data_IF_241645139734
#
_entry.id   IF_241645139734
#
_cell.length_a   1.000
_cell.length_b   1.000
_cell.length_c   1.000
_cell.angle_alpha   90.00
_cell.angle_beta   90.00
_cell.angle_gamma   90.00
#
_symmetry.space_group_name_H-M   'P 1'
#
loop_
_entity.id
_entity.type
_entity.pdbx_description
1 polymer ?
#
# COMPACT_ATOMS: atom_id res chain seq x y z
N UNK A 1 -13.58 1.59 -12.14
CA UNK A 1 -12.93 3.62 -12.34
C UNK A 1 -12.97 3.71 -13.72
N UNK A 2 -13.39 5.03 -14.33
CA UNK A 2 -13.15 5.23 -15.62
C UNK A 2 -11.79 6.16 -15.81
N UNK A 3 -10.93 5.92 -16.82
CA UNK A 3 -9.77 6.41 -16.62
C UNK A 3 -9.85 7.50 -17.55
N UNK A 4 -9.58 8.76 -17.83
CA UNK A 4 -9.37 10.41 -17.29
C UNK A 4 -8.24 10.89 -18.27
N UNK A 5 -8.17 10.59 -20.00
CA UNK A 5 -7.23 10.65 -20.32
C UNK A 5 -6.51 12.02 -20.16
N UNK A 6 -7.52 12.67 -20.06
CA UNK A 6 -6.57 14.39 -19.84
C UNK A 6 -6.07 14.32 -18.85
N UNK A 7 -5.64 13.74 -17.76
CA UNK A 7 -5.31 13.69 -16.59
C UNK A 7 -3.86 12.89 -17.08
N UNK A 8 -4.15 11.77 -17.47
CA UNK A 8 -2.87 11.02 -18.04
C UNK A 8 -1.61 11.73 -18.95
N UNK A 9 -2.50 12.61 -19.55
CA UNK A 9 -1.56 13.58 -21.18
C UNK A 9 -0.93 14.35 -20.14
N UNK A 10 -1.13 14.55 -18.63
CA UNK A 10 -0.43 15.83 -17.98
C UNK A 10 0.58 15.64 -16.81
N UNK A 11 0.57 14.20 -16.94
CA UNK A 11 1.55 12.99 -16.41
C UNK A 11 2.87 12.39 -17.07
N UNK A 12 4.61 12.98 -16.56
CA UNK A 12 5.43 12.28 -17.29
C UNK A 12 5.53 10.95 -17.01
N UNK A 13 5.80 9.96 -17.71
CA UNK A 13 5.94 8.61 -17.53
C UNK A 13 6.45 7.45 -18.41
N UNK A 14 7.36 6.67 -18.04
CA UNK A 14 7.91 6.10 -19.51
C UNK A 14 7.28 5.32 -20.66
N UNK A 15 7.89 4.86 -21.40
CA UNK A 15 6.80 4.56 -22.51
C UNK A 15 5.97 3.47 -22.02
N UNK A 16 6.77 2.23 -21.32
CA UNK A 16 6.56 1.02 -20.84
C UNK A 16 5.54 0.94 -19.90
N UNK A 17 5.30 2.40 -19.30
CA UNK A 17 4.34 2.66 -17.60
C UNK A 17 2.85 2.49 -18.39
N UNK A 18 1.88 1.53 -18.00
CA UNK A 18 0.69 1.58 -18.09
C UNK A 18 -0.21 1.32 -16.97
N UNK A 19 -1.63 2.15 -16.88
CA UNK A 19 -2.09 1.95 -15.64
C UNK A 19 -2.50 0.11 -15.49
N UNK A 20 -2.86 0.10 -14.20
CA UNK A 20 -3.08 -1.13 -14.51
C UNK A 20 -4.48 -1.85 -13.63
N UNK A 21 -4.82 -2.83 -13.64
CA UNK A 21 -6.14 -3.28 -13.29
C UNK A 21 -6.65 -2.87 -11.62
N UNK A 22 -5.49 -2.86 -10.91
CA UNK A 22 -5.22 -2.61 -9.52
C UNK A 22 -5.43 -1.21 -8.85
N UNK A 23 -5.96 -0.14 -10.11
CA UNK A 23 -5.83 1.91 -10.17
C UNK A 23 -6.82 1.96 -8.98
N UNK A 24 -7.61 0.74 -8.99
CA UNK A 24 -8.91 1.31 -8.13
C UNK A 24 -8.50 0.55 -6.48
N UNK A 25 -7.60 -0.08 -6.19
CA UNK A 25 -7.45 -0.26 -4.66
C UNK A 25 -6.69 0.63 -4.40
N UNK A 26 -5.61 0.95 -5.13
CA UNK A 26 -4.67 2.22 -5.16
C UNK A 26 -5.30 3.81 -4.96
N UNK A 27 -6.30 3.76 -5.77
CA UNK A 27 -7.24 5.05 -5.70
C UNK A 27 -8.04 4.89 -4.14
N UNK A 28 -8.37 4.01 -4.03
CA UNK A 28 -9.44 3.80 -2.46
C UNK A 28 -8.07 4.10 -1.07
N UNK A 29 -6.96 3.25 -1.44
CA UNK A 29 -6.52 3.33 -0.57
C UNK A 29 -5.27 5.03 -0.09
N UNK A 30 -5.27 5.32 -1.42
CA UNK A 30 -4.33 6.86 -1.39
C UNK A 30 -5.82 8.03 -0.76
N UNK A 31 -6.92 7.78 -1.28
CA UNK A 31 -7.96 8.60 -0.79
C UNK A 31 -8.55 8.66 0.66
N UNK A 32 -8.37 7.51 1.68
CA UNK A 32 -8.97 7.49 2.42
C UNK A 32 -7.36 7.74 3.51
N UNK A 33 -6.02 7.94 3.08
CA UNK A 33 -5.31 7.95 3.53
C UNK A 33 -4.24 9.41 3.78
N UNK A 34 -4.17 9.93 2.32
CA UNK A 34 -3.55 11.16 1.73
C UNK A 34 -4.21 12.39 2.67
N UNK A 35 -5.41 13.11 2.78
CA UNK A 35 -5.58 14.19 2.66
C UNK A 35 -5.63 14.73 4.05
N UNK A 36 -5.54 13.76 5.23
CA UNK A 36 -4.89 13.83 6.92
C UNK A 36 -3.55 14.14 6.88
N UNK A 37 -2.34 14.11 5.99
CA UNK A 37 -0.88 14.14 6.32
C UNK A 37 -0.37 15.22 4.66
N UNK A 38 -0.98 15.79 4.00
CA UNK A 38 -0.30 16.75 3.48
C UNK A 38 0.06 17.50 4.33
N UNK A 39 1.51 18.37 3.80
CA UNK A 39 2.73 19.45 4.23
C UNK A 39 2.48 20.63 3.66
N UNK A 40 2.40 22.13 3.79
CA UNK A 40 3.33 22.76 2.95
C UNK A 40 4.43 22.83 1.86
N UNK A 41 5.28 21.60 2.45
CA UNK A 41 6.28 21.79 1.39
C UNK A 41 6.27 20.55 0.99
N UNK A 42 6.85 20.61 -0.24
CA UNK A 42 7.78 19.07 -1.13
C UNK A 42 8.80 18.13 -0.02
N UNK A 43 8.20 16.96 -0.19
CA UNK A 43 8.95 15.92 0.50
C UNK A 43 9.94 15.53 -0.12
N UNK A 44 11.37 15.43 -0.28
CA UNK A 44 12.68 14.98 -1.31
C UNK A 44 12.64 13.96 -0.86
N UNK A 45 12.38 13.23 0.01
CA UNK A 45 13.14 11.79 0.79
C UNK A 45 11.93 10.81 -0.17
N UNK A 46 11.18 10.89 -0.80
CA UNK A 46 10.35 9.74 -0.61
C UNK A 46 9.34 10.20 -2.36
N UNK A 47 10.30 9.29 -3.16
CA UNK A 47 9.41 9.85 -4.74
C UNK A 47 8.21 8.85 -4.77
N UNK A 48 7.16 9.19 -5.89
CA UNK A 48 6.50 7.82 -6.61
C UNK A 48 6.52 6.57 -6.52
N UNK A 49 7.94 6.25 -7.24
CA UNK A 49 8.63 5.04 -7.18
C UNK A 49 8.45 4.05 -5.70
N UNK A 50 8.59 5.12 -4.79
CA UNK A 50 9.47 4.60 -3.49
C UNK A 50 8.03 4.35 -3.05
N UNK A 51 7.32 5.33 -3.34
CA UNK A 51 5.73 5.08 -2.48
C UNK A 51 4.77 4.32 -3.46
N UNK A 52 4.83 3.48 -4.66
CA UNK A 52 4.53 2.12 -5.57
C UNK A 52 4.62 1.10 -4.93
N UNK A 53 6.04 0.98 -4.60
CA UNK A 53 6.61 -0.18 -3.42
C UNK A 53 5.96 -0.71 -2.57
N UNK A 54 5.98 0.52 -2.00
CA UNK A 54 5.22 0.87 -0.05
C UNK A 54 3.66 0.24 0.11
N UNK A 55 3.31 0.43 -1.40
CA UNK A 55 1.70 0.16 -1.45
C UNK A 55 1.76 -1.36 -2.14
N UNK A 56 2.70 -1.51 -2.89
CA UNK A 56 2.54 -3.18 -3.42
C UNK A 56 2.16 -3.59 -2.06
N UNK A 57 3.63 -3.81 -1.27
CA UNK A 57 3.37 -4.25 0.15
C UNK A 57 2.23 -4.39 0.75
N UNK A 58 1.74 -2.97 0.77
CA UNK A 58 0.29 -2.86 1.82
C UNK A 58 -0.71 -3.76 1.34
N UNK A 59 -0.81 -3.39 0.15
CA UNK A 59 -2.46 -3.97 -0.82
C UNK A 59 -1.60 -5.60 -1.17
N UNK A 60 -0.61 -6.40 -1.85
CA UNK A 60 -0.36 -7.55 -1.86
C UNK A 60 -0.12 -7.89 -3.57
N UNK A 61 -0.55 -6.42 -4.41
CA UNK A 61 -0.64 -6.97 -5.55
C UNK A 61 -0.04 -5.73 -6.19
N UNK A 62 0.95 -6.38 -7.63
CA UNK A 62 1.36 -5.09 -8.36
C UNK A 62 1.09 -3.51 -8.58
N UNK A 63 1.85 -3.00 -8.00
CA UNK A 63 1.17 -1.32 -8.50
C UNK A 63 2.19 -0.47 -9.31
N UNK A 64 1.06 -0.08 -10.65
CA UNK A 64 2.05 0.70 -11.51
C UNK A 64 2.86 2.26 -10.95
N UNK A 65 4.01 2.67 -11.17
CA UNK A 65 4.06 4.00 -10.75
C UNK A 65 3.02 5.01 -11.74
N UNK A 66 2.56 4.65 -12.41
CA UNK A 66 1.63 5.61 -13.32
C UNK A 66 0.55 5.31 -12.50
N UNK A 67 0.11 4.40 -11.57
CA UNK A 67 -1.51 4.18 -11.40
C UNK A 67 -1.19 5.02 -9.71
N UNK A 68 0.32 5.72 -9.45
CA UNK A 68 0.52 6.37 -8.15
C UNK A 68 0.27 7.99 -8.72
N UNK A 69 1.08 8.17 -9.86
CA UNK A 69 0.79 9.43 -10.17
C UNK A 69 -0.36 9.86 -10.87
N UNK A 70 -1.41 8.92 -11.14
CA UNK A 70 -2.40 9.63 -11.69
C UNK A 70 -3.51 9.22 -10.93
N UNK A 71 -3.42 8.63 -9.51
CA UNK A 71 -4.29 8.75 -8.57
C UNK A 71 -3.88 9.82 -7.41
N UNK A 72 -3.00 10.03 -7.54
CA UNK A 72 -2.12 11.86 -6.94
C UNK A 72 -2.54 12.77 -7.26
N UNK A 73 -2.81 12.94 -8.64
CA UNK A 73 -3.16 13.76 -10.02
C UNK A 73 -5.09 13.64 -9.60
N UNK A 74 -5.48 12.45 -9.75
CA UNK A 74 -7.37 12.57 -9.25
C UNK A 74 -7.46 13.44 -8.18
N UNK A 75 -6.76 12.95 -6.87
CA UNK A 75 -6.82 13.26 -5.91
C UNK A 75 -6.58 15.38 -5.66
N UNK A 76 -6.27 15.68 -6.48
CA UNK A 76 -5.98 17.16 -6.72
C UNK A 76 -4.33 17.29 -5.71
N UNK A 77 -3.68 16.49 -5.22
CA UNK A 77 -2.66 16.44 -4.55
C UNK A 77 -1.02 17.22 -5.31
N UNK A 78 -0.72 18.26 -4.91
CA UNK A 78 0.26 19.23 -5.72
C UNK A 78 1.58 18.04 -5.72
N UNK A 79 2.00 18.15 -6.85
CA UNK A 79 3.41 17.15 -7.34
C UNK A 79 4.09 17.97 -8.13
N UNK A 80 5.72 17.31 -7.45
CA UNK A 80 6.32 17.77 -8.39
C UNK A 80 7.18 16.77 -9.23
N UNK A 81 7.83 17.01 -10.76
CA UNK A 81 8.12 15.94 -11.36
C UNK A 81 9.90 16.32 -10.94
N UNK A 82 10.38 14.59 -10.94
CA UNK A 82 11.95 14.69 -11.10
C UNK A 82 12.33 13.37 -12.05
N UNK A 83 12.85 13.63 -12.97
CA UNK A 83 12.53 12.63 -14.02
C UNK A 83 11.58 12.44 -14.16
N UNK A 84 11.30 10.68 -14.50
CA UNK A 84 9.93 9.65 -14.71
C UNK A 84 9.35 9.95 -13.60
N UNK A 85 10.17 10.20 -12.17
CA UNK A 85 9.17 10.24 -10.44
C UNK A 85 8.35 11.55 -10.62
N UNK A 86 7.90 11.56 -9.17
CA UNK A 86 7.15 12.74 -8.44
C UNK A 86 7.65 12.58 -6.85
N UNK A 87 7.64 13.50 -6.47
CA UNK A 87 7.82 14.03 -5.33
C UNK A 87 6.14 14.58 -4.82
N UNK A 88 6.07 14.04 -3.49
CA UNK A 88 4.40 14.87 -2.62
C UNK A 88 4.71 15.00 -1.31
N UNK A 89 3.56 16.53 -0.95
CA UNK A 89 4.22 16.79 0.07
C UNK A 89 3.80 16.38 1.10
N UNK A 90 4.00 15.19 1.37
CA UNK A 90 3.52 13.83 2.22
C UNK A 90 4.38 14.48 3.45
N UNK A 91 3.72 13.96 4.85
CA UNK A 91 4.39 14.24 6.42
C UNK A 91 5.31 12.68 6.06
N UNK A 92 6.69 12.93 6.78
CA UNK A 92 7.36 12.28 7.33
C UNK A 92 7.14 10.91 8.23
N UNK A 93 5.84 11.11 9.23
CA UNK A 93 5.42 10.46 10.09
C UNK A 93 4.41 9.79 8.97
N UNK A 94 3.51 10.15 8.06
CA UNK A 94 2.69 9.32 7.20
C UNK A 94 3.38 8.46 6.78
N UNK A 95 4.55 8.40 6.37
CA UNK A 95 5.33 7.26 5.60
C UNK A 95 6.14 6.27 6.64
N UNK A 96 6.29 6.50 7.85
CA UNK A 96 6.65 6.23 8.99
C UNK A 96 5.46 4.91 9.43
N UNK A 97 4.38 5.46 9.13
CA UNK A 97 2.76 4.49 9.60
C UNK A 97 2.47 3.67 8.59
N UNK A 98 3.00 4.58 7.61
CA UNK A 98 2.83 3.45 5.95
C UNK A 98 4.18 2.17 6.08
N UNK A 99 5.12 2.42 6.61
CA UNK A 99 5.88 1.27 6.35
C UNK A 99 5.76 0.27 7.60
N UNK A 100 5.10 0.67 9.01
CA UNK A 100 4.68 -0.04 10.02
C UNK A 100 3.34 -1.14 9.09
N UNK A 101 2.60 -0.53 8.65
CA UNK A 101 1.76 -1.04 7.82
C UNK A 101 2.11 -1.86 7.09
N UNK A 102 2.89 -1.65 5.71
CA UNK A 102 3.15 -2.90 5.17
C UNK A 102 4.58 -3.77 6.32
N UNK A 103 5.18 -3.44 6.96
CA UNK A 103 5.62 -4.88 8.03
C UNK A 103 4.85 -5.39 8.21
N UNK A 104 3.69 -4.57 9.01
CA UNK A 104 2.59 -6.21 9.40
C UNK A 104 2.18 -6.31 8.43
N UNK A 105 1.67 -6.25 7.05
CA UNK A 105 1.48 -7.33 6.24
C UNK A 105 2.00 -8.25 6.14
N UNK A 106 3.68 -8.02 5.71
CA UNK A 106 4.45 -8.74 5.46
C UNK A 106 4.61 -10.16 6.43
N UNK A 107 4.37 -9.84 7.79
CA UNK A 107 4.14 -10.74 8.56
C UNK A 107 2.65 -11.23 8.69
N UNK A 108 1.93 -10.62 7.95
CA UNK A 108 0.29 -11.74 8.04
C UNK A 108 0.93 -12.51 6.91
N UNK A 109 1.20 -11.73 5.67
CA UNK A 109 1.44 -13.06 4.89
C UNK A 109 2.33 -14.19 5.15
N UNK A 110 3.71 -13.61 6.05
CA UNK A 110 4.44 -14.62 6.43
C UNK A 110 3.70 -16.04 6.61
N UNK A 111 3.29 -15.46 8.07
CA UNK A 111 2.50 -16.21 9.17
C UNK A 111 1.34 -17.39 8.17
N UNK A 112 0.63 -16.87 7.65
CA UNK A 112 -0.69 -17.25 6.59
C UNK A 112 0.28 -18.71 5.65
N UNK A 113 1.51 -18.28 5.12
CA UNK A 113 2.17 -19.20 4.56
C UNK A 113 2.72 -20.07 5.01
N UNK A 114 3.39 -20.12 6.67
CA UNK A 114 3.62 -21.05 7.67
C UNK A 114 2.38 -22.14 7.43
N UNK A 115 1.40 -21.03 7.99
CA UNK A 115 0.06 -21.80 8.26
C UNK A 115 -0.54 -23.31 6.83
N UNK A 116 -0.35 -22.54 6.09
CA UNK A 116 -0.20 -23.25 4.58
C UNK A 116 0.55 -24.71 4.43
N UNK A 117 1.63 -24.41 4.53
CA UNK A 117 2.94 -25.20 5.10
C UNK A 117 2.85 -25.99 6.28
N UNK A 118 1.80 -26.16 6.79
CA UNK A 118 1.27 -26.81 8.07
C UNK A 118 2.77 -27.06 9.21
N UNK A 119 3.34 -25.34 9.13
CA UNK A 119 4.65 -25.62 10.02
C UNK A 119 4.15 -24.93 11.38
N UNK A 120 2.82 -24.40 11.01
CA UNK A 120 2.20 -23.91 12.21
C UNK A 120 0.84 -23.48 12.66
N UNK A 121 -0.05 -24.16 13.69
CA UNK A 121 -1.36 -24.04 13.97
C UNK A 121 -1.91 -22.73 13.46
N UNK A 122 -2.91 -22.30 12.88
CA UNK A 122 -4.31 -20.97 13.04
C UNK A 122 -4.15 -20.98 14.36
N UNK A 123 -4.37 -19.80 14.67
CA UNK A 123 -4.42 -19.32 16.12
C UNK A 123 -5.89 -19.24 16.17
N UNK A 124 -6.78 -19.73 15.29
CA UNK A 124 -7.88 -19.82 15.42
C UNK A 124 -8.52 -21.63 16.25
N UNK A 125 -7.51 -22.53 15.99
CA UNK A 125 -7.61 -24.02 16.74
C UNK A 125 -6.71 -24.17 17.61
N UNK A 126 -5.77 -23.38 18.08
CA UNK A 126 -5.15 -23.41 19.21
C UNK A 126 -6.29 -22.88 20.68
N UNK A 127 -6.74 -21.78 20.35
CA UNK A 127 -7.83 -21.33 21.17
C UNK A 127 -9.11 -22.35 21.37
N UNK A 128 -9.92 -23.02 19.92
CA UNK A 128 -10.08 -24.03 20.48
C UNK A 128 -10.07 -25.28 21.11
N UNK A 129 -8.70 -25.88 21.02
CA UNK A 129 -7.99 -26.88 21.30
C UNK A 129 -7.87 -26.65 22.70
N UNK A 130 -7.06 -25.30 23.35
CA UNK A 130 -7.34 -25.13 24.77
C UNK A 130 -8.49 -25.03 25.27
N UNK A 131 -9.51 -24.43 24.74
CA UNK A 131 -10.78 -24.46 25.33
C UNK A 131 -11.48 -25.97 25.34
N UNK A 132 -10.93 -27.30 24.45
CA UNK A 132 -11.31 -28.42 24.78
C UNK A 132 -10.65 -28.95 25.95
N UNK A 133 -9.28 -28.73 26.16
CA UNK A 133 -8.62 -29.58 26.84
C UNK A 133 -8.98 -28.73 28.47
N UNK A 134 -9.02 -27.75 28.37
CA UNK A 134 -9.44 -27.07 29.77
C UNK A 134 -10.96 -27.83 30.26
N UNK A 135 -12.24 -28.24 29.27
CA UNK A 135 -12.93 -28.80 29.37
C UNK A 135 -13.40 -30.62 29.77
N UNK A 136 -12.01 -31.34 29.55
CA UNK A 136 -11.66 -32.33 29.80
C UNK A 136 -10.89 -32.66 30.94
N UNK A 137 -10.53 -31.71 31.82
CA UNK A 137 -10.01 -31.84 33.38
C UNK A 137 -8.35 -32.44 33.22
N UNK A 138 -7.90 -32.38 32.05
CA UNK A 138 -6.09 -32.32 32.66
C UNK A 138 -5.75 -31.24 33.07
N UNK A 139 -5.55 -30.81 34.04
CA UNK A 139 -4.67 -29.70 34.50
C UNK A 139 -4.40 -30.36 35.85
#
# INVERSE_FOLDING_TARGET
MEIKKEILDRIIKSKDETITENIESVYNFLSEHVPGCLVKKRNDRHSSYGLKHKLERILGHYVSNLDVKYCMELLGVKSWPCGINYFYPLSERWYKEMEKLADKKDEEKFERERIARGEIAPVSFTMAELGRWAKYGRI
#
